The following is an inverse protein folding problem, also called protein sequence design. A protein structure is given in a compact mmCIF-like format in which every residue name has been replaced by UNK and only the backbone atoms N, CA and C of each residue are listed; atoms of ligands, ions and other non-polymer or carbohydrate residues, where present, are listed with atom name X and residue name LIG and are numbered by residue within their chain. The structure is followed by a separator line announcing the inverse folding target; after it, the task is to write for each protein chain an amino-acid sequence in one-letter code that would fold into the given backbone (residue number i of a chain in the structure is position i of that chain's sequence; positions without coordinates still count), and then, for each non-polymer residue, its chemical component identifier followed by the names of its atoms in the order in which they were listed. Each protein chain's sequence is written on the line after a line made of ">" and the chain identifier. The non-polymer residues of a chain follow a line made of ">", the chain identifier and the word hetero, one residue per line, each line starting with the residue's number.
data_IF_603818249562
#
_entry.id   IF_603818249562
#
_cell.length_a   1.000
_cell.length_b   1.000
_cell.length_c   1.000
_cell.angle_alpha   90.00
_cell.angle_beta   90.00
_cell.angle_gamma   90.00
#
_symmetry.space_group_name_H-M   'P 1'
#
loop_
_entity.id
_entity.type
_entity.pdbx_description
1 polymer ?
#
# COMPACT_ATOMS: atom_id res chain seq x y z
N UNK A 1 -10.79 7.11 -23.55
CA UNK A 1 -11.86 7.74 -22.47
C UNK A 1 -12.24 6.27 -21.76
N UNK A 2 -12.73 6.55 -20.43
CA UNK A 2 -13.06 5.23 -19.70
C UNK A 2 -14.64 5.33 -20.23
N UNK A 3 -14.84 4.15 -20.40
CA UNK A 3 -16.14 3.66 -21.10
C UNK A 3 -17.00 2.87 -19.83
N UNK A 4 -18.31 3.92 -19.39
CA UNK A 4 -19.30 3.58 -18.53
C UNK A 4 -20.18 2.49 -19.05
N UNK A 5 -20.57 1.33 -18.55
CA UNK A 5 -22.19 0.61 -18.31
C UNK A 5 -23.01 1.25 -18.46
N UNK A 6 -24.06 1.19 -19.22
CA UNK A 6 -25.85 1.54 -18.99
C UNK A 6 -25.81 0.20 -18.77
N UNK A 7 -26.55 0.15 -17.09
CA UNK A 7 -27.39 -0.92 -16.66
C UNK A 7 -28.67 -1.45 -16.78
N UNK A 8 -29.43 -0.27 -16.96
CA UNK A 8 -30.88 0.01 -17.44
C UNK A 8 -31.13 -0.45 -18.53
N UNK A 9 -30.51 0.16 -19.66
CA UNK A 9 -30.57 -0.46 -21.07
C UNK A 9 -31.07 0.91 -21.46
N UNK A 10 -31.73 2.31 -20.81
CA UNK A 10 -31.95 3.40 -21.64
C UNK A 10 -31.25 4.17 -22.43
N UNK A 11 -29.90 3.93 -22.47
CA UNK A 11 -28.93 4.62 -23.48
C UNK A 11 -28.19 6.03 -23.22
N UNK A 12 -29.08 5.95 -21.39
CA UNK A 12 -28.21 7.48 -21.13
C UNK A 12 -27.55 6.80 -19.51
N UNK A 13 -26.32 7.53 -19.00
CA UNK A 13 -25.49 7.09 -18.04
C UNK A 13 -26.45 8.28 -16.78
N UNK A 14 -27.13 7.58 -15.95
CA UNK A 14 -28.06 8.06 -14.91
C UNK A 14 -27.08 7.54 -13.59
N UNK A 15 -28.40 8.27 -12.74
CA UNK A 15 -28.15 7.31 -11.15
C UNK A 15 -28.76 5.52 -11.15
N UNK A 16 -29.98 5.78 -12.49
CA UNK A 16 -29.77 4.22 -12.20
C UNK A 16 -28.66 3.31 -12.48
N UNK A 17 -27.99 3.83 -13.10
CA UNK A 17 -26.68 3.34 -13.33
C UNK A 17 -25.73 2.90 -12.62
N UNK A 18 -25.85 2.72 -11.15
CA UNK A 18 -25.10 3.01 -9.98
C UNK A 18 -25.08 1.06 -9.00
N UNK A 19 -24.35 1.11 -9.05
CA UNK A 19 -23.87 -0.13 -8.62
C UNK A 19 -23.19 -0.41 -6.87
N UNK A 20 -23.62 -1.13 -6.43
CA UNK A 20 -22.56 -1.63 -5.47
C UNK A 20 -21.06 -2.29 -6.36
N UNK A 21 -20.08 -1.60 -5.57
CA UNK A 21 -18.98 -2.16 -6.49
C UNK A 21 -17.42 -2.48 -5.61
N UNK A 22 -17.82 -2.23 -4.22
CA UNK A 22 -17.08 -2.35 -3.10
C UNK A 22 -16.85 -1.57 -1.69
N UNK A 23 -16.40 -2.16 -0.68
CA UNK A 23 -16.22 -1.53 0.31
C UNK A 23 -14.75 -0.90 0.94
N UNK A 24 -14.46 -0.31 1.81
CA UNK A 24 -13.12 0.07 1.84
C UNK A 24 -12.99 -0.41 3.51
N UNK A 25 -14.04 -1.18 4.34
CA UNK A 25 -13.51 -1.87 5.19
C UNK A 25 -13.41 -3.34 5.15
N UNK A 26 -11.94 -3.64 5.44
CA UNK A 26 -12.23 -4.82 5.20
C UNK A 26 -13.00 -5.50 5.70
N UNK A 27 -12.97 -7.23 4.93
CA UNK A 27 -13.55 -8.42 5.68
C UNK A 27 -12.96 -9.41 6.36
N UNK A 28 -12.01 -9.11 6.28
CA UNK A 28 -10.98 -10.11 7.28
C UNK A 28 -9.92 -9.36 7.47
N UNK A 29 -9.39 -8.98 9.11
CA UNK A 29 -8.08 -8.54 9.30
C UNK A 29 -7.15 -9.46 9.80
N UNK A 30 -5.93 -10.06 9.66
CA UNK A 30 -5.43 -11.03 10.35
C UNK A 30 -3.96 -11.20 10.63
N UNK A 31 -3.50 -11.12 11.69
CA UNK A 31 -1.59 -11.23 12.22
C UNK A 31 -1.44 -12.59 12.01
N UNK A 32 0.12 -12.91 12.09
CA UNK A 32 0.89 -13.46 11.89
C UNK A 32 2.47 -13.04 12.92
N UNK A 33 2.24 -14.05 13.99
CA UNK A 33 3.59 -13.71 14.78
C UNK A 33 4.59 -15.25 14.99
N UNK A 34 6.23 -14.87 14.58
CA UNK A 34 6.49 -16.16 14.59
C UNK A 34 7.65 -15.01 15.64
N UNK A 35 8.14 -16.52 16.55
CA UNK A 35 9.10 -16.57 17.78
C UNK A 35 10.10 -17.54 17.06
N UNK A 36 11.32 -17.50 17.49
CA UNK A 36 12.16 -18.46 16.91
C UNK A 36 13.36 -18.67 18.07
N UNK A 37 13.83 -19.48 18.83
CA UNK A 37 15.11 -19.41 19.77
C UNK A 37 15.99 -20.23 19.30
N UNK A 38 17.18 -20.33 18.95
CA UNK A 38 18.33 -21.53 18.99
C UNK A 38 19.74 -20.91 19.34
N UNK A 39 20.52 -21.79 20.70
CA UNK A 39 21.41 -21.36 20.88
C UNK A 39 21.98 -20.11 21.17
N UNK A 40 21.27 -19.34 21.99
CA UNK A 40 21.51 -17.71 21.70
C UNK A 40 20.86 -17.34 20.68
N UNK A 41 20.88 -17.29 19.20
CA UNK A 41 19.98 -16.59 18.17
C UNK A 41 18.18 -16.49 18.80
N UNK A 42 17.50 -15.54 18.61
CA UNK A 42 16.49 -15.19 18.56
C UNK A 42 15.98 -13.99 17.56
N UNK A 43 15.15 -14.81 16.87
CA UNK A 43 13.67 -14.12 15.71
C UNK A 43 12.56 -14.07 16.28
N UNK A 44 12.22 -12.73 16.25
CA UNK A 44 10.56 -12.80 16.22
C UNK A 44 10.04 -11.82 15.13
N UNK A 45 9.30 -12.21 14.61
CA UNK A 45 8.40 -11.29 13.77
C UNK A 45 7.10 -11.18 13.86
N UNK A 46 6.62 -9.92 13.54
CA UNK A 46 5.07 -9.94 13.45
C UNK A 46 4.80 -9.27 12.16
N UNK A 47 3.84 -9.96 11.54
CA UNK A 47 3.38 -9.63 10.22
C UNK A 47 1.49 -9.36 10.68
N UNK A 48 1.05 -7.96 9.51
CA UNK A 48 -0.20 -8.08 9.56
C UNK A 48 -0.82 -7.77 8.47
N UNK A 49 -2.23 -8.33 7.98
CA UNK A 49 -2.80 -8.40 6.80
C UNK A 49 -4.62 -8.07 6.26
N UNK A 50 -4.56 -7.43 5.64
CA UNK A 50 -5.68 -7.41 5.40
C UNK A 50 -6.78 -7.76 4.45
N UNK A 51 -7.36 -8.48 3.71
CA UNK A 51 -8.35 -8.83 2.81
C UNK A 51 -9.75 -8.26 2.76
N UNK A 52 -10.57 -7.88 1.58
CA UNK A 52 -11.67 -7.78 0.97
C UNK A 52 -11.52 -6.16 1.16
N UNK A 53 -10.75 -5.38 1.01
CA UNK A 53 -10.66 -3.89 1.54
C UNK A 53 -10.78 -3.12 -0.72
N UNK A 54 -11.17 -2.24 -0.51
CA UNK A 54 -10.93 -1.18 -1.45
C UNK A 54 -10.78 -0.19 -1.19
N UNK A 55 -10.02 0.83 -2.22
CA UNK A 55 -9.98 2.18 -1.94
C UNK A 55 -10.22 3.02 -3.39
N UNK A 56 -11.15 3.72 -3.24
CA UNK A 56 -10.97 4.98 -4.40
C UNK A 56 -10.25 5.84 -4.32
N UNK A 57 -9.86 5.74 -5.33
CA UNK A 57 -8.58 6.82 -5.94
C UNK A 57 -9.55 8.09 -6.36
N UNK A 58 -9.17 9.52 -6.03
CA UNK A 58 -9.82 10.45 -6.85
C UNK A 58 -9.17 11.94 -6.25
N UNK A 59 -9.14 12.50 -6.95
CA UNK A 59 -8.12 14.07 -6.42
C UNK A 59 -6.89 14.05 -7.27
N UNK A 60 -5.79 14.31 -5.69
CA UNK A 60 -4.09 14.58 -6.25
C UNK A 60 -3.80 13.11 -6.04
N UNK A 61 -3.97 11.94 -6.01
CA UNK A 61 -4.22 10.50 -6.16
C UNK A 61 -4.36 9.81 -7.37
N UNK A 62 -5.31 10.06 -8.12
CA UNK A 62 -5.91 9.35 -9.20
C UNK A 62 -5.44 10.40 -10.43
N UNK A 63 -5.84 11.91 -10.41
CA UNK A 63 -5.44 12.41 -11.56
C UNK A 63 -3.99 13.57 -11.63
N UNK A 64 -3.85 13.45 -12.91
CA UNK A 64 -2.61 13.61 -13.17
C UNK A 64 -3.17 15.62 -13.15
N UNK A 65 -2.51 16.26 -12.12
CA UNK A 65 -2.51 17.49 -12.32
C UNK A 65 -3.85 18.32 -12.16
N UNK A 66 -4.04 17.51 -11.02
CA UNK A 66 -5.58 18.03 -10.03
C UNK A 66 -4.71 18.80 -8.93
N UNK A 67 -5.43 19.46 -8.75
CA UNK A 67 -4.79 20.48 -6.97
C UNK A 67 -3.53 20.70 -6.92
N UNK A 68 -2.59 20.68 -8.38
CA UNK A 68 -1.33 21.19 -8.01
C UNK A 68 -0.52 19.89 -8.04
N UNK A 69 -1.21 18.74 -7.77
CA UNK A 69 -0.34 17.58 -7.58
C UNK A 69 0.73 16.86 -9.23
N UNK A 70 1.97 17.03 -8.78
CA UNK A 70 2.24 15.71 -9.41
C UNK A 70 2.33 14.66 -10.02
N UNK A 71 2.26 14.31 -11.35
CA UNK A 71 2.28 13.50 -12.23
C UNK A 71 3.15 11.80 -11.70
N UNK A 72 2.18 11.23 -10.78
CA UNK A 72 2.86 9.86 -10.64
C UNK A 72 3.34 8.92 -11.83
N UNK A 73 4.27 7.78 -11.64
CA UNK A 73 4.89 6.85 -12.78
C UNK A 73 3.83 6.27 -13.08
N UNK A 74 2.43 5.66 -12.46
CA UNK A 74 1.58 5.16 -13.08
C UNK A 74 0.83 6.21 -14.60
N UNK A 75 0.77 6.94 -14.47
CA UNK A 75 -0.04 7.89 -15.62
C UNK A 75 1.45 8.10 -16.85
N UNK A 76 2.22 7.24 -16.85
CA UNK A 76 3.19 7.31 -17.96
C UNK A 76 2.61 6.26 -18.84
N UNK A 77 1.51 5.24 -17.94
CA UNK A 77 1.10 4.03 -18.75
C UNK A 77 -0.05 4.35 -19.25
N UNK A 78 -0.67 5.92 -19.20
CA UNK A 78 -1.92 6.10 -19.88
C UNK A 78 -2.02 5.85 -21.47
N UNK A 79 -3.33 6.22 -21.93
CA UNK A 79 -3.42 6.10 -23.16
C UNK A 79 -2.73 7.13 -24.55
N UNK A 80 -2.55 7.22 -25.29
CA UNK A 80 -2.14 8.77 -25.96
C UNK A 80 -2.28 8.22 -27.13
N UNK A 81 -2.71 9.33 -28.81
CA UNK A 81 -2.76 9.16 -29.74
C UNK A 81 -1.79 8.30 -30.81
N UNK A 82 -0.26 8.22 -30.00
CA UNK A 82 0.72 7.82 -30.63
C UNK A 82 0.79 6.28 -30.50
N UNK A 83 0.06 5.82 -28.91
CA UNK A 83 -0.02 4.61 -28.43
C UNK A 83 -1.17 4.61 -27.93
N UNK A 84 -1.98 3.91 -28.82
CA UNK A 84 -3.71 3.90 -28.71
C UNK A 84 -3.65 2.57 -27.87
N UNK A 85 -3.91 1.87 -26.67
CA UNK A 85 -3.89 0.66 -26.52
C UNK A 85 -5.09 0.61 -25.41
N UNK A 86 -5.72 -0.28 -25.84
CA UNK A 86 -7.49 0.20 -24.97
C UNK A 86 -7.14 -0.35 -23.23
N UNK A 87 -6.34 -1.55 -23.10
CA UNK A 87 -6.07 -1.87 -21.86
C UNK A 87 -4.79 -1.40 -21.47
N UNK A 88 -4.76 0.46 -21.33
CA UNK A 88 -3.90 1.70 -20.71
C UNK A 88 -4.12 1.67 -19.67
N UNK A 89 -3.22 1.49 -18.49
CA UNK A 89 -3.40 1.51 -17.26
C UNK A 89 -3.66 2.78 -16.30
N UNK A 90 -4.04 3.94 -17.72
CA UNK A 90 -4.45 5.21 -17.27
C UNK A 90 -5.23 6.05 -18.54
N UNK A 91 -6.24 6.46 -18.52
CA UNK A 91 -7.14 7.29 -19.38
C UNK A 91 -6.34 8.21 -19.82
N UNK A 92 -6.35 8.94 -21.13
CA UNK A 92 -5.86 9.95 -21.76
C UNK A 92 -6.07 11.27 -20.56
N UNK A 93 -4.67 11.57 -20.55
CA UNK A 93 -5.10 13.10 -19.57
C UNK A 93 -5.85 14.12 -20.90
N UNK A 94 -6.68 14.83 -20.05
CA UNK A 94 -7.28 16.14 -20.94
C UNK A 94 -7.16 17.50 -20.37
N UNK A 95 -6.99 18.63 -20.56
CA UNK A 95 -7.01 19.67 -20.05
C UNK A 95 -8.41 19.86 -19.00
N UNK A 96 -7.57 20.42 -17.83
CA UNK A 96 -8.92 20.60 -16.80
C UNK A 96 -10.03 20.87 -17.36
N UNK A 97 -10.23 22.01 -18.31
CA UNK A 97 -11.36 22.21 -18.76
C UNK A 97 -12.39 21.92 -19.73
N UNK A 98 -11.70 20.93 -20.36
CA UNK A 98 -12.14 19.58 -21.13
C UNK A 98 -13.31 18.98 -19.98
N UNK A 99 -14.44 18.70 -21.10
CA UNK A 99 -15.23 17.98 -20.56
C UNK A 99 -14.87 16.54 -20.58
N UNK A 100 -14.11 16.03 -21.60
CA UNK A 100 -13.68 14.77 -20.99
C UNK A 100 -12.51 14.10 -20.03
N UNK A 101 -11.88 15.64 -19.33
CA UNK A 101 -11.36 15.60 -18.28
C UNK A 101 -12.06 14.97 -17.13
N UNK A 102 -13.21 15.70 -16.76
CA UNK A 102 -14.45 15.39 -15.85
C UNK A 102 -15.36 14.39 -15.83
N UNK A 103 -15.57 13.55 -17.00
CA UNK A 103 -16.48 12.63 -17.60
C UNK A 103 -15.08 11.24 -17.41
N UNK A 104 -13.88 11.69 -17.20
CA UNK A 104 -13.26 10.31 -16.82
C UNK A 104 -12.99 10.54 -15.51
N UNK A 105 -13.53 11.47 -14.62
CA UNK A 105 -13.18 12.00 -13.32
C UNK A 105 -14.55 10.98 -12.71
N UNK A 106 -15.25 10.37 -13.20
CA UNK A 106 -16.45 10.28 -12.53
C UNK A 106 -16.22 9.17 -11.48
N UNK A 107 -16.74 8.62 -10.33
CA UNK A 107 -16.73 7.30 -9.63
C UNK A 107 -17.29 6.55 -10.24
N UNK A 108 -16.27 5.07 -10.39
CA UNK A 108 -16.45 3.72 -10.86
C UNK A 108 -15.50 2.87 -10.56
N UNK A 109 -15.45 1.45 -11.27
CA UNK A 109 -14.75 0.69 -10.45
C UNK A 109 -13.41 0.52 -11.53
N UNK A 110 -13.39 1.62 -12.11
CA UNK A 110 -11.64 1.54 -12.59
C UNK A 110 -11.17 2.87 -11.36
N UNK A 111 -11.57 3.62 -11.01
CA UNK A 111 -10.54 4.19 -9.98
C UNK A 111 -10.54 3.58 -8.57
N UNK A 112 -11.56 2.03 -8.53
CA UNK A 112 -11.33 1.38 -7.36
C UNK A 112 -10.21 0.73 -7.05
N UNK A 113 -9.34 0.69 -6.34
CA UNK A 113 -7.67 0.04 -6.52
C UNK A 113 -8.49 -1.11 -5.04
N UNK A 114 -7.64 -2.37 -5.18
CA UNK A 114 -7.85 -3.28 -4.23
C UNK A 114 -6.73 -2.91 -3.53
N UNK A 115 -6.92 -2.42 -2.40
CA UNK A 115 -6.01 -2.03 -1.03
C UNK A 115 -5.83 -3.48 -0.29
N UNK A 116 -6.46 -5.07 -0.47
CA UNK A 116 -5.54 -6.32 0.33
C UNK A 116 -3.73 -6.02 0.00
N UNK A 117 -3.56 -6.25 1.43
CA UNK A 117 -2.18 -6.03 1.65
C UNK A 117 -1.79 -7.42 2.57
N UNK A 118 -0.20 -7.52 2.63
CA UNK A 118 -0.09 -8.48 3.84
C UNK A 118 1.66 -7.17 4.31
N UNK A 119 1.70 -6.78 5.36
CA UNK A 119 3.37 -6.37 6.21
C UNK A 119 3.40 -6.71 6.99
N UNK A 120 5.10 -7.31 7.09
CA UNK A 120 5.80 -7.42 8.04
C UNK A 120 6.31 -5.85 8.48
N UNK A 121 5.33 -5.92 10.11
CA UNK A 121 5.28 -4.76 11.17
C UNK A 121 6.31 -4.73 11.11
N UNK A 122 6.87 -5.83 12.16
CA UNK A 122 8.35 -5.98 13.06
C UNK A 122 8.93 -6.91 12.77
N UNK A 123 10.21 -7.16 12.72
CA UNK A 123 10.92 -8.10 12.48
C UNK A 123 12.37 -7.64 13.09
N UNK A 124 12.99 -8.49 14.21
CA UNK A 124 13.96 -8.26 15.16
C UNK A 124 14.56 -9.63 15.27
N UNK A 125 16.42 -9.30 14.99
CA UNK A 125 16.87 -10.57 14.78
C UNK A 125 18.12 -10.46 15.92
N UNK A 126 18.15 -10.99 17.10
CA UNK A 126 19.29 -10.65 17.81
C UNK A 126 20.13 -12.00 18.49
N UNK A 127 20.97 -12.18 19.40
CA UNK A 127 21.59 -12.92 19.56
C UNK A 127 22.34 -12.66 21.46
N UNK A 128 22.15 -13.74 21.84
CA UNK A 128 22.11 -13.46 23.11
C UNK A 128 23.69 -14.25 23.71
N UNK A 129 24.41 -13.91 24.06
CA UNK A 129 26.42 -14.28 24.43
C UNK A 129 25.78 -15.15 25.42
N UNK A 130 27.00 -16.32 25.46
CA UNK A 130 26.64 -17.45 26.65
C UNK A 130 28.04 -16.95 27.67
N UNK A 131 27.64 -17.68 29.00
CA UNK A 131 28.23 -17.40 29.77
C UNK A 131 29.60 -17.38 29.70
N UNK A 132 30.65 -18.14 29.09
CA UNK A 132 31.59 -17.85 28.85
C UNK A 132 32.52 -16.74 28.25
N UNK A 133 31.62 -16.22 27.67
CA UNK A 133 31.89 -14.71 27.27
C UNK A 133 31.70 -13.26 27.44
N UNK A 134 30.51 -13.74 28.82
CA UNK A 134 30.14 -12.85 29.46
C UNK A 134 31.11 -12.88 31.15
N UNK A 135 31.54 -13.77 31.54
CA UNK A 135 32.42 -14.42 32.43
C UNK A 135 33.91 -12.69 32.25
N UNK A 136 34.21 -12.99 30.98
CA UNK A 136 35.38 -12.42 29.94
C UNK A 136 35.43 -11.40 30.28
N UNK A 137 33.80 -10.36 30.15
CA UNK A 137 33.65 -9.11 30.28
C UNK A 137 33.35 -8.59 31.31
N UNK A 138 33.00 -9.65 32.39
CA UNK A 138 32.41 -9.02 33.40
C UNK A 138 31.58 -8.74 33.97
N UNK A 139 30.67 -9.28 32.73
CA UNK A 139 28.63 -8.54 32.25
C UNK A 139 27.79 -9.91 33.00
N UNK A 140 26.82 -9.34 33.30
CA UNK A 140 26.06 -10.45 33.51
C UNK A 140 24.79 -10.98 32.09
N UNK A 141 24.73 -9.99 31.23
CA UNK A 141 23.96 -10.15 29.97
C UNK A 141 24.56 -9.42 29.02
N UNK A 142 25.09 -9.86 27.97
CA UNK A 142 25.06 -9.16 26.37
C UNK A 142 23.82 -9.35 25.29
N UNK A 143 23.18 -9.08 24.88
CA UNK A 143 22.61 -8.91 23.88
C UNK A 143 22.69 -8.12 22.84
N UNK A 144 23.08 -8.42 21.66
CA UNK A 144 23.11 -7.73 20.28
C UNK A 144 22.13 -7.86 19.39
N UNK A 145 21.15 -7.17 18.71
CA UNK A 145 20.08 -7.16 18.09
C UNK A 145 19.74 -6.22 16.79
N UNK A 146 19.39 -6.53 15.41
CA UNK A 146 18.88 -5.19 14.88
C UNK A 146 17.37 -5.69 14.83
N UNK A 147 16.31 -4.34 14.71
CA UNK A 147 15.06 -4.43 14.53
C UNK A 147 14.96 -3.57 13.17
N UNK A 148 13.78 -4.51 12.36
CA UNK A 148 13.14 -3.47 11.21
C UNK A 148 11.53 -3.42 11.31
N UNK A 149 11.49 -2.02 11.31
CA UNK A 149 9.90 -1.57 10.88
C UNK A 149 9.40 -1.68 9.75
N UNK A 150 8.19 -2.08 9.65
CA UNK A 150 7.48 -2.10 8.01
C UNK A 150 8.68 -2.37 6.89
N UNK A 151 9.77 -3.22 7.09
CA UNK A 151 10.51 -3.40 6.28
C UNK A 151 9.95 -4.18 4.69
N UNK A 152 8.77 -4.59 5.00
CA UNK A 152 8.22 -5.05 3.61
C UNK A 152 6.75 -5.10 3.39
N UNK A 153 5.99 -4.74 2.52
CA UNK A 153 4.85 -5.05 2.15
C UNK A 153 4.89 -5.43 0.38
N UNK A 154 3.54 -6.43 0.83
CA UNK A 154 2.87 -6.86 -0.43
C UNK A 154 1.85 -6.44 -0.55
N UNK A 155 0.88 -6.08 -1.57
CA UNK A 155 0.11 -5.31 -2.31
C UNK A 155 -0.34 -6.37 -3.18
N UNK A 156 -1.99 -6.53 -3.07
CA UNK A 156 -2.71 -7.20 -4.21
C UNK A 156 -2.63 -6.05 -5.39
N UNK A 157 -2.85 -5.21 -5.58
CA UNK A 157 -2.99 -4.30 -6.80
C UNK A 157 -1.40 -3.94 -6.95
N UNK A 158 -0.74 -3.80 -8.20
CA UNK A 158 0.29 -3.08 -8.28
C UNK A 158 0.46 -1.94 -8.72
N UNK A 159 -1.23 -1.09 -8.82
CA UNK A 159 -1.56 0.16 -9.18
C UNK A 159 -0.93 1.10 -7.56
N UNK A 160 -0.99 0.20 -6.17
CA UNK A 160 -1.22 0.77 -5.25
C UNK A 160 0.46 0.44 -5.09
N UNK A 161 1.64 0.61 -5.69
CA UNK A 161 2.99 0.53 -5.85
C UNK A 161 3.56 1.93 -4.79
N UNK A 162 2.97 3.14 -5.52
CA UNK A 162 3.26 4.34 -5.05
C UNK A 162 2.53 5.24 -3.86
N UNK A 163 1.56 3.67 -2.96
CA UNK A 163 0.78 4.39 -2.43
C UNK A 163 0.81 3.04 -0.78
N UNK A 164 0.75 4.08 0.02
CA UNK A 164 0.57 3.18 1.69
C UNK A 164 -0.83 2.33 1.79
N UNK A 165 -1.54 1.13 1.11
CA UNK A 165 -2.30 0.65 1.76
C UNK A 165 -2.73 0.46 3.45
N UNK A 166 -2.24 0.80 4.02
CA UNK A 166 -2.90 1.27 5.63
C UNK A 166 -3.63 2.73 5.47
N UNK A 167 -2.89 3.63 4.78
CA UNK A 167 -3.19 4.86 4.90
C UNK A 167 -3.76 5.70 3.22
N UNK A 168 -4.35 4.59 2.43
CA UNK A 168 -5.07 4.76 1.73
C UNK A 168 -6.20 5.38 1.84
N UNK A 169 -6.11 6.80 1.10
CA UNK A 169 -7.53 7.21 1.39
C UNK A 169 -7.79 7.82 -0.08
N UNK A 170 -8.66 8.21 -0.11
CA UNK A 170 -9.36 9.02 -1.59
C UNK A 170 -8.48 9.75 -2.57
N UNK A 171 -8.04 11.48 -1.40
CA UNK A 171 -6.91 12.20 -1.88
C UNK A 171 -5.51 11.75 -2.09
N UNK A 172 -5.37 10.74 -1.27
CA UNK A 172 -3.92 10.48 -0.90
C UNK A 172 -2.87 11.46 -0.50
N UNK A 173 -3.53 12.55 0.35
CA UNK A 173 -2.59 13.53 1.33
C UNK A 173 -1.91 13.06 2.54
N UNK A 174 -2.00 11.78 3.10
CA UNK A 174 -1.86 10.82 3.68
C UNK A 174 -0.27 10.57 3.45
N UNK A 175 0.47 10.62 4.40
CA UNK A 175 2.04 10.30 4.59
C UNK A 175 2.27 9.06 4.14
N UNK A 176 3.21 8.20 3.62
CA UNK A 176 3.44 6.80 3.58
C UNK A 176 3.83 6.37 5.07
N UNK A 177 4.03 5.10 5.56
CA UNK A 177 4.55 4.57 6.81
C UNK A 177 5.78 4.54 6.24
N UNK A 178 6.76 5.32 7.42
CA UNK A 178 8.04 4.52 7.07
C UNK A 178 8.93 3.55 7.08
N UNK A 179 9.59 2.92 6.58
CA UNK A 179 10.70 1.84 7.15
C UNK A 179 11.58 2.03 7.50
N UNK A 180 11.57 1.55 9.45
CA UNK A 180 13.64 1.79 9.64
C UNK A 180 14.09 0.71 10.15
N UNK A 181 15.18 0.87 10.48
CA UNK A 181 16.22 -0.26 10.72
C UNK A 181 17.11 0.55 12.08
N UNK A 182 17.07 -0.22 13.07
CA UNK A 182 18.01 0.10 14.18
C UNK A 182 18.84 -1.13 14.38
N UNK A 183 19.76 -0.88 15.35
CA UNK A 183 20.66 -1.50 16.01
C UNK A 183 20.67 -1.57 17.10
N UNK A 184 20.64 -2.41 18.20
CA UNK A 184 20.71 -2.10 20.03
C UNK A 184 21.48 -3.32 20.39
N UNK A 185 22.09 -3.05 21.71
CA UNK A 185 23.08 -3.46 22.51
C UNK A 185 22.13 -3.38 23.81
N UNK A 186 21.90 -4.32 24.48
CA UNK A 186 21.44 -4.73 25.80
C UNK A 186 22.45 -5.14 27.16
N UNK A 187 22.98 -4.25 27.64
CA UNK A 187 24.17 -4.93 28.25
C UNK A 187 23.64 -4.58 30.24
N UNK A 188 23.79 -5.94 30.95
CA UNK A 188 23.78 -5.92 32.38
C UNK A 188 24.91 -6.77 33.41
N UNK A 189 25.05 -5.40 34.23
CA UNK A 189 26.48 -5.68 34.55
C UNK A 189 26.16 -5.92 36.05
#
# INVERSE_FOLDING_TARGET
>A
DIKYVDLDGDGKLTDKDKTYIGCDVPDITYGVNLNLRYKGFELSMFGQGVTGTKVNFSMENAWAFSDYASPRKYHLKRWTVDNPNPNAAYPRIYPRTSKHSTYNQYFSDYWLFNADYFRIKNITFGYSFQKPVLQKLSLEALKLYVAAENPFTIRADHRMEDFDPETASGRGVNTRGTSSIAFGVNLTF
#
